data_IF_486098460745
#
_entry.id   IF_486098460745
#
_cell.length_a   1.000
_cell.length_b   1.000
_cell.length_c   1.000
_cell.angle_alpha   90.00
_cell.angle_beta   90.00
_cell.angle_gamma   90.00
#
_symmetry.space_group_name_H-M   'P 1'
#
loop_
_entity.id
_entity.type
_entity.pdbx_description
1 polymer ?
#
# COMPACT_ATOMS: atom_id res chain seq x y z
N UNK A 1 0.85 -23.13 0.87
CA UNK A 1 0.50 -22.08 2.27
C UNK A 1 1.07 -21.03 2.32
N UNK A 2 0.65 -20.24 1.42
CA UNK A 2 1.50 -18.61 1.12
C UNK A 2 1.69 -17.98 2.59
N UNK A 3 3.18 -17.32 3.23
CA UNK A 3 3.44 -17.37 4.07
C UNK A 3 3.00 -15.30 4.27
N UNK A 4 1.85 -15.18 5.01
CA UNK A 4 1.19 -14.01 5.21
C UNK A 4 3.06 -12.96 4.95
N UNK A 5 2.15 -11.87 4.18
CA UNK A 5 3.16 -10.90 3.80
C UNK A 5 3.93 -10.52 4.48
N UNK A 6 4.91 -10.23 4.72
CA UNK A 6 6.16 -9.49 6.10
C UNK A 6 5.45 -8.17 6.20
N UNK A 7 4.35 -7.78 6.16
CA UNK A 7 3.77 -6.09 6.28
C UNK A 7 2.59 -6.06 6.96
N UNK A 8 1.73 -5.38 7.31
CA UNK A 8 0.72 -4.58 7.36
C UNK A 8 0.76 -3.52 6.95
N UNK A 9 -0.37 -3.54 6.59
CA UNK A 9 -1.09 -1.88 6.11
C UNK A 9 -2.07 -0.95 7.28
N UNK A 10 -0.93 -0.03 8.21
CA UNK A 10 -1.45 0.37 9.57
C UNK A 10 -2.66 1.70 9.80
N UNK A 11 -2.52 2.34 8.55
CA UNK A 11 -3.14 3.53 8.26
C UNK A 11 -3.23 4.04 6.48
N UNK A 12 -4.55 4.42 6.49
CA UNK A 12 -4.51 5.03 5.08
C UNK A 12 -5.38 6.50 5.55
N UNK A 13 -4.83 7.34 4.36
CA UNK A 13 -4.94 8.68 4.46
C UNK A 13 -6.01 9.64 3.39
N UNK A 14 -6.89 9.68 3.05
CA UNK A 14 -7.40 10.45 1.51
C UNK A 14 -8.07 11.60 2.13
N UNK A 15 -7.86 12.47 1.65
CA UNK A 15 -8.33 13.93 1.57
C UNK A 15 -9.69 14.06 0.91
N UNK A 16 -10.71 14.73 1.28
CA UNK A 16 -11.82 14.49 0.49
C UNK A 16 -11.92 15.47 -0.98
N UNK A 17 -11.04 16.53 -0.83
CA UNK A 17 -10.94 16.63 -2.61
C UNK A 17 -9.99 16.68 -2.85
N UNK A 18 -8.80 16.05 -2.31
CA UNK A 18 -8.04 15.35 -3.29
C UNK A 18 -8.02 13.81 -4.03
N UNK A 19 -7.26 13.62 -4.84
CA UNK A 19 -7.76 12.27 -5.47
C UNK A 19 -6.08 11.02 -5.24
N UNK A 20 -5.23 12.05 -4.23
CA UNK A 20 -3.80 11.62 -3.59
C UNK A 20 -4.72 10.24 -2.56
N UNK A 21 -3.81 9.47 -2.26
CA UNK A 21 -4.29 8.27 -0.80
C UNK A 21 -2.56 8.21 -0.50
N UNK A 22 -2.67 8.43 0.80
CA UNK A 22 -1.74 8.16 1.47
C UNK A 22 -1.58 6.87 2.43
N UNK A 23 -0.66 6.08 1.82
CA UNK A 23 -0.53 4.75 3.22
C UNK A 23 0.84 4.51 3.81
N UNK A 24 0.29 3.74 4.98
CA UNK A 24 1.08 4.05 6.06
C UNK A 24 1.51 2.19 6.04
N UNK A 25 2.38 1.48 5.62
CA UNK A 25 2.65 -0.04 5.68
C UNK A 25 4.30 0.00 6.82
N UNK A 26 3.94 -1.23 7.44
CA UNK A 26 4.32 -1.00 8.62
C UNK A 26 4.59 -2.68 8.06
N UNK A 27 6.15 -3.07 8.53
CA UNK A 27 6.55 -4.43 7.87
C UNK A 27 6.86 -4.92 8.99
N UNK A 28 6.91 -7.08 8.64
CA UNK A 28 7.77 -7.29 10.35
C UNK A 28 9.03 -7.10 10.80
N UNK A 29 9.94 -6.63 9.85
CA UNK A 29 11.24 -6.53 10.20
C UNK A 29 11.21 -4.83 11.22
N UNK A 30 10.34 -4.41 11.06
CA UNK A 30 10.19 -2.83 11.89
C UNK A 30 9.85 -1.43 11.15
N UNK A 31 10.09 -1.63 9.89
CA UNK A 31 10.60 -0.45 8.84
C UNK A 31 8.95 -0.14 8.39
N UNK A 32 8.93 1.19 8.46
CA UNK A 32 7.52 1.84 8.26
C UNK A 32 7.43 2.71 6.74
N UNK A 33 7.21 2.42 5.91
CA UNK A 33 7.07 2.85 4.73
C UNK A 33 5.86 4.05 4.63
N UNK A 34 6.12 5.17 4.49
CA UNK A 34 5.20 6.12 3.37
C UNK A 34 5.04 6.05 1.95
N UNK A 35 3.57 5.98 1.28
CA UNK A 35 3.47 5.92 0.14
C UNK A 35 2.63 6.11 -0.08
N UNK A 36 2.98 7.53 -0.99
CA UNK A 36 1.42 8.12 -1.48
C UNK A 36 1.12 7.64 -2.92
N UNK A 37 0.12 7.71 -3.31
CA UNK A 37 -0.61 6.95 -4.52
C UNK A 37 -1.37 8.50 -4.92
N UNK A 38 -0.77 9.12 -6.20
CA UNK A 38 -1.45 10.07 -6.81
C UNK A 38 -1.52 9.24 -8.37
N UNK A 39 -2.97 9.23 -8.99
CA UNK A 39 -3.19 9.32 -10.33
C UNK A 39 -2.44 10.17 -11.38
N UNK A 40 -2.08 10.95 -10.56
CA UNK A 40 -1.18 12.29 -11.88
C UNK A 40 -0.27 11.43 -12.54
N UNK A 41 0.59 10.58 -11.52
CA UNK A 41 1.66 9.46 -11.89
C UNK A 41 1.32 8.43 -12.93
N UNK A 42 -0.21 8.28 -13.19
CA UNK A 42 -0.49 6.79 -13.60
C UNK A 42 -0.29 6.64 -15.32
N UNK A 43 0.56 7.17 -16.16
CA UNK A 43 0.84 7.75 -17.53
C UNK A 43 0.55 6.76 -17.88
N UNK A 44 -0.77 7.13 -19.19
CA UNK A 44 -1.10 6.07 -20.18
C UNK A 44 -1.70 5.05 -19.47
N UNK A 45 -2.35 5.13 -18.32
CA UNK A 45 -2.60 3.73 -17.80
C UNK A 45 -4.24 3.85 -16.98
N UNK A 46 -5.29 4.25 -17.87
CA UNK A 46 -6.64 4.38 -17.71
C UNK A 46 -7.24 3.39 -16.97
N UNK A 47 -7.18 2.31 -17.44
CA UNK A 47 -7.62 1.17 -16.55
C UNK A 47 -7.12 0.91 -14.98
N UNK A 48 -5.89 1.36 -15.07
CA UNK A 48 -5.46 1.53 -13.72
C UNK A 48 -5.89 2.89 -13.08
N UNK A 49 -5.79 3.77 -13.49
CA UNK A 49 -6.44 5.47 -12.83
C UNK A 49 -7.77 4.44 -12.84
N UNK A 50 -9.07 4.38 -13.70
CA UNK A 50 -10.42 3.66 -13.27
C UNK A 50 -10.27 2.79 -11.93
N UNK A 51 -9.75 1.92 -11.83
CA UNK A 51 -9.58 1.16 -10.83
C UNK A 51 -9.15 1.50 -9.25
N UNK A 52 -8.43 2.68 -9.65
CA UNK A 52 -7.70 3.31 -8.79
C UNK A 52 -8.77 4.39 -8.09
N UNK A 53 -9.80 5.33 -8.88
CA UNK A 53 -10.95 5.81 -8.72
C UNK A 53 -11.89 5.18 -7.68
N UNK A 54 -12.18 3.89 -8.23
CA UNK A 54 -13.08 3.06 -7.24
C UNK A 54 -13.00 2.58 -6.18
N UNK A 55 -11.15 1.85 -6.15
CA UNK A 55 -10.83 1.70 -4.47
C UNK A 55 -10.83 3.61 -3.74
N UNK A 56 -10.48 4.29 -4.15
CA UNK A 56 -10.84 5.88 -3.54
C UNK A 56 -12.05 6.00 -3.06
N UNK A 57 -12.96 5.95 -3.87
CA UNK A 57 -14.76 6.14 -3.88
C UNK A 57 -15.10 4.84 -2.63
N UNK A 58 -14.43 3.89 -2.43
CA UNK A 58 -15.13 3.13 -1.39
C UNK A 58 -14.22 3.24 -0.15
N UNK A 59 -12.89 3.78 0.23
CA UNK A 59 -12.06 4.06 1.20
C UNK A 59 -12.96 5.41 1.77
N UNK A 60 -13.29 6.41 0.89
CA UNK A 60 -13.90 7.20 1.06
C UNK A 60 -14.91 7.55 1.81
N UNK A 61 -16.01 6.61 1.58
CA UNK A 61 -17.38 6.20 1.66
C UNK A 61 -17.33 5.86 3.17
N UNK A 62 -16.37 4.80 3.68
CA UNK A 62 -16.00 4.35 5.02
C UNK A 62 -16.96 2.77 5.33
N UNK A 63 -17.70 2.77 3.75
CA UNK A 63 -18.70 1.45 4.07
C UNK A 63 -17.43 0.47 3.83
N UNK A 64 -18.02 -0.96 4.23
CA UNK A 64 -16.85 -1.98 4.07
C UNK A 64 -17.10 -2.44 2.96
N UNK A 65 -18.27 -2.53 2.09
CA UNK A 65 -17.86 -3.28 0.84
C UNK A 65 -19.48 -1.79 0.08
N UNK A 66 -19.15 -1.38 -1.31
CA UNK A 66 -19.60 -1.48 -2.67
C UNK A 66 -19.67 -2.54 -3.59
N UNK A 67 -20.44 -2.48 -4.02
CA UNK A 67 -21.24 -3.42 -5.39
C UNK A 67 -19.82 -4.92 -5.17
N UNK A 68 -20.27 -5.17 -3.79
CA UNK A 68 -19.09 -6.86 -3.86
C UNK A 68 -17.69 -6.53 -4.05
N UNK A 69 -17.10 -5.07 -3.86
CA UNK A 69 -16.05 -4.89 -3.93
C UNK A 69 -15.28 -4.24 -2.49
N UNK A 70 -14.64 -5.21 -1.26
CA UNK A 70 -14.63 -5.14 -0.31
C UNK A 70 -13.20 -3.91 -0.12
N UNK A 71 -13.19 -3.30 1.02
CA UNK A 71 -12.26 -2.34 1.84
C UNK A 71 -10.55 -2.74 1.69
N UNK A 72 -11.07 -4.51 1.94
CA UNK A 72 -10.06 -5.23 2.30
C UNK A 72 -9.19 -5.63 0.89
N UNK A 73 -10.12 -5.84 -0.02
CA UNK A 73 -9.66 -6.03 -1.70
C UNK A 73 -8.96 -4.28 -2.49
N UNK A 74 -9.72 -3.67 -1.57
CA UNK A 74 -9.18 -1.82 -2.41
C UNK A 74 -7.81 -1.76 -1.95
N UNK A 75 -7.53 -1.90 -0.14
CA UNK A 75 -6.51 -1.69 0.27
C UNK A 75 -5.08 -3.04 -0.39
N UNK A 76 -5.97 -3.85 -0.63
CA UNK A 76 -4.97 -5.37 -1.22
C UNK A 76 -4.52 -4.13 -2.43
N UNK A 77 -5.22 -4.13 -3.80
CA UNK A 77 -5.09 -3.59 -4.62
C UNK A 77 -4.11 -2.73 -4.81
N UNK A 78 -4.20 -1.68 -4.26
CA UNK A 78 -3.59 -0.04 -3.91
C UNK A 78 -2.08 -0.90 -3.36
N UNK A 79 -1.85 -1.43 -2.28
CA UNK A 79 -0.93 -2.15 -1.70
C UNK A 79 -0.06 -2.66 -3.29
N UNK A 80 -0.94 -3.66 -4.05
CA UNK A 80 0.18 -4.41 -5.02
C UNK A 80 1.01 -3.60 -5.43
N UNK A 81 0.67 -1.90 -5.90
CA UNK A 81 1.70 -1.17 -6.67
C UNK A 81 3.09 -0.80 -5.92
N UNK A 82 2.92 -1.01 -4.46
CA UNK A 82 4.48 -0.96 -4.26
C UNK A 82 4.60 -2.31 -3.40
N UNK A 83 4.16 -2.92 -3.55
CA UNK A 83 4.48 -4.98 -3.21
C UNK A 83 6.06 -5.07 -3.56
N UNK A 84 6.48 -4.41 -5.00
CA UNK A 84 8.35 -4.37 -5.32
C UNK A 84 9.30 -4.03 -4.31
N UNK A 85 8.99 -2.68 -4.21
CA UNK A 85 9.79 -1.75 -3.25
C UNK A 85 9.61 -2.03 -2.01
N UNK A 86 8.10 -3.01 -1.39
CA UNK A 86 8.13 -3.35 0.01
C UNK A 86 9.08 -4.65 0.38
N UNK A 87 8.40 -5.02 -0.62
CA UNK A 87 9.35 -6.74 -0.87
C UNK A 87 10.77 -6.75 -0.64
N UNK A 88 11.33 -5.97 -0.73
CA UNK A 88 12.75 -5.43 -0.70
C UNK A 88 13.34 -4.74 0.65
N UNK A 89 12.68 -5.40 1.54
CA UNK A 89 13.59 -4.54 3.02
C UNK A 89 15.19 -4.96 3.25
N UNK A 90 16.33 -4.30 3.85
CA UNK A 90 17.48 -4.25 4.29
C UNK A 90 18.58 -5.09 3.62
N UNK A 91 19.90 -5.07 3.12
CA UNK A 91 20.71 -5.91 3.44
C UNK A 91 21.16 -6.46 4.28
N UNK A 92 21.89 -7.84 4.67
CA UNK A 92 21.73 -8.29 6.11
C UNK A 92 22.50 -7.13 6.75
N UNK A 93 22.08 -7.59 8.24
CA UNK A 93 22.83 -6.60 9.45
C UNK A 93 24.49 -6.97 9.08
N UNK A 94 25.70 -6.16 8.25
CA UNK A 94 27.25 -6.39 8.44
C UNK A 94 27.49 -7.24 9.80
N UNK A 95 28.30 -8.47 9.36
CA UNK A 95 28.66 -9.42 10.43
C UNK A 95 29.50 -8.65 11.43
N UNK A 96 28.84 -8.36 12.95
CA UNK A 96 28.96 -7.81 13.90
C UNK A 96 30.65 -7.94 14.16
N UNK A 97 31.89 -7.75 13.70
CA UNK A 97 33.07 -7.88 13.86
C UNK A 97 32.97 -8.58 15.38
N UNK A 98 33.62 -9.42 15.52
CA UNK A 98 33.89 -10.99 16.47
C UNK A 98 34.91 -9.89 17.42
N UNK A 99 34.73 -9.37 18.26
CA UNK A 99 35.50 -8.94 19.77
C UNK A 99 36.95 -9.44 19.39
N UNK A 100 37.94 -8.48 19.50
CA UNK A 100 39.44 -8.86 19.89
C UNK A 100 40.38 -9.03 20.66
#
# INVERSE_FOLDING_TARGET
MEKPPHYDIALWQIHKTEDDCDLIIRTTNGQTFCCTISPFHFDQSPKLTEQYHECLGLLRSKEKEQHGFYVEDACESMFKLFGPLIAQPAPSPSPVPKDG
#
